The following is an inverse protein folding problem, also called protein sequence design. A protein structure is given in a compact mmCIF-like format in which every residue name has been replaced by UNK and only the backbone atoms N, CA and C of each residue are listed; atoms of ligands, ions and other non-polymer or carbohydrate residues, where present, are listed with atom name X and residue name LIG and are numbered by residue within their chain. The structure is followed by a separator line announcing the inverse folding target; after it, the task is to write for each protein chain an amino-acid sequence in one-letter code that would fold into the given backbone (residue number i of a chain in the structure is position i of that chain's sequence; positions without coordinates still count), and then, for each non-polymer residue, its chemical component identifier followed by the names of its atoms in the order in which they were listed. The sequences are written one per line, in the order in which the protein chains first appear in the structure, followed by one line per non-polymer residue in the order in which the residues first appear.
data_IF_426507956602
#
_entry.id   IF_426507956602
#
_cell.length_a   1.000
_cell.length_b   1.000
_cell.length_c   1.000
_cell.angle_alpha   90.00
_cell.angle_beta   90.00
_cell.angle_gamma   90.00
#
_symmetry.space_group_name_H-M   'P 1'
#
loop_
_entity.id
_entity.type
_entity.pdbx_description
1 polymer ?
#
# COMPACT_ATOMS: atom_id res chain seq x y z
N UNK A 1 3.61 -36.52 13.51
CA UNK A 1 2.97 -35.88 12.67
C UNK A 1 4.02 -34.75 12.52
N UNK A 2 4.68 -35.01 11.14
CA UNK A 2 5.94 -34.04 10.51
C UNK A 2 5.16 -33.28 9.64
N UNK A 3 5.37 -32.18 9.57
CA UNK A 3 4.62 -31.44 8.55
C UNK A 3 6.07 -31.24 7.50
N UNK A 4 5.68 -31.25 6.80
CA UNK A 4 6.84 -30.91 5.53
C UNK A 4 7.22 -29.57 5.29
N UNK A 5 8.35 -29.27 6.45
CA UNK A 5 8.56 -28.11 6.45
C UNK A 5 9.32 -27.61 4.74
N UNK A 6 8.51 -27.56 4.12
CA UNK A 6 9.34 -27.28 3.00
C UNK A 6 9.73 -25.51 2.85
N UNK A 7 11.24 -25.01 2.80
CA UNK A 7 11.31 -23.91 2.70
C UNK A 7 10.58 -23.08 1.97
N UNK A 8 9.52 -22.44 2.23
CA UNK A 8 8.71 -21.51 1.64
C UNK A 8 9.07 -20.60 1.41
N UNK A 9 9.63 -20.29 0.45
CA UNK A 9 10.95 -18.59 0.02
C UNK A 9 9.17 -17.65 0.40
N UNK A 10 8.38 -17.66 -0.02
CA UNK A 10 7.85 -16.50 0.22
C UNK A 10 7.77 -15.95 1.52
N UNK A 11 7.28 -16.78 2.67
CA UNK A 11 7.79 -16.51 3.91
C UNK A 11 8.68 -15.62 4.11
N UNK A 12 9.91 -15.91 4.25
CA UNK A 12 11.07 -15.24 4.17
C UNK A 12 11.20 -13.93 3.57
N UNK A 13 10.35 -13.99 2.50
CA UNK A 13 10.43 -12.46 1.64
C UNK A 13 8.91 -11.75 2.46
N UNK A 14 7.97 -12.09 3.23
CA UNK A 14 7.03 -11.34 3.99
C UNK A 14 7.58 -10.90 5.35
N UNK A 15 8.69 -11.48 5.89
CA UNK A 15 9.25 -10.80 7.15
C UNK A 15 10.08 -9.90 6.63
N UNK A 16 10.94 -10.16 5.45
CA UNK A 16 11.81 -8.81 5.33
C UNK A 16 11.28 -7.40 5.21
N UNK A 17 9.82 -8.06 4.02
CA UNK A 17 9.13 -6.71 3.77
C UNK A 17 8.54 -6.39 5.09
N UNK A 18 7.97 -6.70 5.96
CA UNK A 18 7.40 -6.50 6.99
C UNK A 18 8.19 -5.45 7.55
N UNK A 19 9.68 -6.05 7.93
CA UNK A 19 10.56 -4.91 8.29
C UNK A 19 10.80 -3.87 7.80
N UNK A 20 11.18 -3.65 6.31
CA UNK A 20 11.14 -2.82 5.59
C UNK A 20 9.94 -1.94 5.72
N UNK A 21 8.75 -2.29 5.92
CA UNK A 21 7.67 -1.49 6.16
C UNK A 21 7.47 -0.68 7.44
N UNK A 22 7.94 -1.45 8.54
CA UNK A 22 7.83 -1.00 9.72
C UNK A 22 9.06 -0.18 10.23
N UNK A 23 9.84 -0.56 9.33
CA UNK A 23 11.57 0.77 9.60
C UNK A 23 10.33 2.07 9.08
N UNK A 24 10.07 2.37 7.80
CA UNK A 24 9.45 3.60 7.21
C UNK A 24 8.09 4.06 8.06
N UNK A 25 7.39 2.88 8.32
CA UNK A 25 5.77 3.29 9.63
C UNK A 25 6.55 4.13 10.75
N UNK A 26 7.72 3.25 10.97
CA UNK A 26 8.59 4.26 12.03
C UNK A 26 9.03 5.95 11.57
N UNK A 27 9.48 5.50 11.09
CA UNK A 27 9.70 6.86 10.12
C UNK A 27 8.54 8.13 10.01
N UNK A 28 7.51 7.35 9.37
CA UNK A 28 6.48 8.72 8.99
C UNK A 28 5.67 8.83 10.17
N UNK A 29 5.35 7.85 11.37
CA UNK A 29 4.58 8.08 12.79
C UNK A 29 5.57 9.04 13.48
N UNK A 30 7.04 9.07 13.32
CA UNK A 30 7.77 9.76 14.30
C UNK A 30 7.62 11.31 13.85
N UNK A 31 7.90 11.62 12.58
CA UNK A 31 7.78 12.49 11.69
C UNK A 31 6.40 13.34 12.01
N UNK A 32 5.67 12.31 11.96
CA UNK A 32 4.32 13.01 12.08
C UNK A 32 4.36 13.62 13.74
N UNK A 33 4.82 12.96 14.27
CA UNK A 33 4.49 13.22 15.75
C UNK A 33 5.34 14.39 16.07
N UNK A 34 6.63 14.63 15.64
CA UNK A 34 7.64 15.57 15.96
C UNK A 34 6.86 17.09 15.24
N UNK A 35 6.42 16.76 14.03
CA UNK A 35 5.41 17.85 13.32
C UNK A 35 4.15 18.75 14.45
N UNK A 36 4.08 17.81 15.40
CA UNK A 36 3.17 18.26 16.71
C UNK A 36 4.20 19.00 17.38
N UNK A 37 5.10 18.48 17.95
CA UNK A 37 5.72 18.81 19.07
C UNK A 37 6.78 19.44 19.15
N UNK A 38 7.51 19.86 18.00
CA UNK A 38 8.61 21.01 17.59
C UNK A 38 10.36 20.50 16.94
N UNK A 39 10.94 20.49 16.96
CA UNK A 39 12.26 20.51 16.23
C UNK A 39 12.59 19.40 16.32
N UNK A 40 12.25 18.54 14.95
CA UNK A 40 12.65 16.84 14.93
C UNK A 40 14.13 16.21 15.48
N UNK A 41 14.33 15.31 16.11
CA UNK A 41 15.81 14.93 16.51
C UNK A 41 16.99 14.70 15.37
N UNK A 42 17.80 14.72 15.14
CA UNK A 42 18.80 14.76 13.98
C UNK A 42 18.38 13.97 13.25
N UNK A 43 18.40 13.85 11.71
CA UNK A 43 17.57 12.63 10.82
C UNK A 43 18.54 11.50 10.70
N UNK A 44 19.75 11.23 11.08
CA UNK A 44 20.76 10.64 11.01
C UNK A 44 20.47 9.45 12.16
N UNK A 45 20.33 9.71 13.23
CA UNK A 45 19.65 9.02 14.75
C UNK A 45 18.61 8.28 14.17
N UNK A 46 17.66 8.94 13.87
CA UNK A 46 16.47 8.38 14.05
C UNK A 46 16.33 7.03 13.25
N UNK A 47 16.66 7.60 11.45
CA UNK A 47 16.73 6.22 10.82
C UNK A 47 17.48 5.24 11.33
N UNK A 48 19.01 5.61 12.29
CA UNK A 48 19.87 4.45 12.68
C UNK A 48 18.85 3.85 13.78
N UNK A 49 18.07 4.42 14.61
CA UNK A 49 17.31 3.63 15.94
C UNK A 49 16.52 3.23 15.42
N UNK A 50 15.42 3.81 14.09
CA UNK A 50 14.43 2.82 13.49
C UNK A 50 14.62 1.95 12.70
N UNK A 51 15.95 2.08 12.15
CA UNK A 51 16.34 0.31 11.71
C UNK A 51 16.67 -0.64 12.15
N UNK A 52 17.52 -0.33 13.49
CA UNK A 52 17.70 -1.38 14.48
C UNK A 52 16.18 -2.00 15.29
N UNK A 53 15.83 -1.07 15.11
CA UNK A 53 14.31 -1.63 16.25
C UNK A 53 13.39 -2.50 15.18
N UNK A 54 13.53 -2.09 13.30
CA UNK A 54 12.78 -2.67 12.72
C UNK A 54 13.48 -3.90 12.82
N UNK A 55 14.84 -4.05 12.59
CA UNK A 55 15.48 -5.32 12.13
C UNK A 55 15.66 -6.37 13.54
N UNK A 56 15.54 -5.79 14.93
CA UNK A 56 15.36 -6.72 15.94
C UNK A 56 13.79 -7.17 15.60
N UNK A 57 12.80 -6.09 15.46
CA UNK A 57 11.35 -6.60 15.93
C UNK A 57 11.17 -7.76 14.19
N UNK A 58 11.86 -8.07 13.27
CA UNK A 58 11.74 -8.91 12.35
C UNK A 58 12.33 -9.93 12.50
N UNK A 59 13.50 -9.87 13.24
CA UNK A 59 14.01 -11.38 13.22
C UNK A 59 13.17 -12.12 14.86
N UNK A 60 12.28 -10.94 15.88
CA UNK A 60 11.90 -11.83 16.71
C UNK A 60 10.38 -12.29 16.49
N UNK A 61 9.67 -11.75 15.43
CA UNK A 61 8.47 -12.17 14.80
C UNK A 61 8.69 -13.42 14.18
N UNK A 62 10.16 -13.30 13.60
CA UNK A 62 10.56 -14.18 12.32
C UNK A 62 10.80 -15.91 13.53
N UNK A 63 11.03 -15.54 14.84
CA UNK A 63 11.32 -16.79 15.64
C UNK A 63 10.24 -17.55 16.58
N UNK A 64 8.94 -16.37 16.40
CA UNK A 64 7.96 -17.28 16.93
C UNK A 64 6.85 -17.79 16.35
N UNK A 65 6.92 -19.21 16.89
CA UNK A 65 6.14 -20.17 15.84
C UNK A 65 4.55 -19.66 15.32
N UNK A 66 3.97 -19.14 16.75
CA UNK A 66 2.93 -18.98 15.80
C UNK A 66 2.55 -17.78 14.83
N UNK A 67 3.47 -16.90 14.53
CA UNK A 67 3.34 -16.06 13.54
C UNK A 67 4.30 -16.65 12.14
N UNK A 68 4.30 -17.33 11.77
CA UNK A 68 4.87 -18.06 11.48
C UNK A 68 3.84 -19.15 10.36
N UNK A 69 3.44 -19.90 11.70
CA UNK A 69 1.98 -20.43 10.99
C UNK A 69 1.05 -19.80 10.19
N UNK A 70 0.72 -18.78 11.00
CA UNK A 70 -0.32 -17.53 10.41
C UNK A 70 0.05 -17.40 8.69
N UNK A 71 1.17 -16.89 8.82
CA UNK A 71 2.11 -16.73 7.39
C UNK A 71 1.71 -18.03 6.22
N UNK A 72 2.17 -18.95 7.02
CA UNK A 72 1.98 -20.14 6.11
C UNK A 72 0.28 -20.38 5.55
N UNK A 73 -0.55 -19.95 6.85
CA UNK A 73 -1.60 -20.66 6.56
C UNK A 73 -2.21 -19.02 5.51
N UNK A 74 -1.90 -17.60 5.50
CA UNK A 74 -2.55 -16.39 4.40
C UNK A 74 -1.63 -16.65 3.28
N UNK A 75 -0.42 -17.15 2.74
CA UNK A 75 -0.12 -17.89 2.12
C UNK A 75 -0.52 -19.18 1.36
N UNK A 76 -0.91 -20.06 1.83
CA UNK A 76 -1.97 -21.09 1.59
C UNK A 76 -3.50 -21.01 0.66
N UNK A 77 -3.99 -19.63 1.70
CA UNK A 77 -4.92 -19.44 1.36
C UNK A 77 -4.94 -18.32 -0.11
N UNK A 78 -4.20 -17.61 -0.35
CA UNK A 78 -3.48 -16.56 -1.05
C UNK A 78 -3.55 -16.94 -2.54
N UNK A 79 -2.47 -18.50 -2.23
CA UNK A 79 -2.27 -19.63 -4.04
C UNK A 79 -4.06 -20.11 -4.31
N UNK A 80 -4.81 -19.62 -3.33
CA UNK A 80 -6.45 -20.54 -4.13
C UNK A 80 -6.99 -19.22 -4.64
N UNK A 81 -6.57 -18.05 -4.62
CA UNK A 81 -7.13 -16.88 -5.11
C UNK A 81 -6.66 -16.90 -6.48
N UNK A 82 -7.87 -17.28 -7.49
CA UNK A 82 -7.90 -17.27 -8.98
C UNK A 82 -7.66 -16.08 -9.43
N UNK A 83 -6.39 -15.45 -9.47
CA UNK A 83 -6.40 -13.94 -10.49
C UNK A 83 -6.92 -13.92 -11.99
N UNK A 84 -7.21 -13.58 -12.25
CA UNK A 84 -8.21 -13.16 -13.74
C UNK A 84 -6.69 -12.94 -14.76
N UNK A 85 -6.74 -13.60 -16.26
CA UNK A 85 -5.62 -13.70 -17.27
C UNK A 85 -5.61 -12.23 -17.26
N UNK A 86 -4.15 -12.50 -17.80
CA UNK A 86 -3.46 -10.96 -17.68
C UNK A 86 -4.71 -10.46 -19.00
N UNK A 87 -5.05 -10.98 -19.73
CA UNK A 87 -6.19 -10.69 -21.08
C UNK A 87 -7.36 -10.04 -20.59
N UNK A 88 -7.63 -10.82 -19.51
CA UNK A 88 -9.33 -10.37 -19.05
C UNK A 88 -8.78 -9.05 -18.73
N UNK A 89 -7.88 -8.79 -17.81
CA UNK A 89 -7.38 -7.32 -16.89
C UNK A 89 -7.04 -6.00 -17.95
N UNK A 90 -6.72 -6.55 -18.94
CA UNK A 90 -6.42 -5.84 -20.46
C UNK A 90 -7.84 -5.03 -21.13
N UNK A 91 -8.81 -6.27 -20.77
CA UNK A 91 -9.66 -5.95 -21.66
C UNK A 91 -10.47 -5.43 -20.55
N UNK A 92 -10.65 -5.66 -19.20
CA UNK A 92 -11.98 -4.54 -18.13
C UNK A 92 -11.12 -2.89 -18.05
N UNK A 93 -9.42 -3.66 -18.32
CA UNK A 93 -8.72 -1.49 -17.96
C UNK A 93 -9.41 -0.78 -19.33
N UNK A 94 -9.23 -1.45 -20.66
CA UNK A 94 -9.68 -0.94 -21.65
C UNK A 94 -10.96 -0.43 -21.79
N UNK A 95 -12.16 -1.58 -21.16
CA UNK A 95 -13.29 -0.38 -20.90
C UNK A 95 -13.60 0.64 -20.08
N UNK A 96 -12.73 0.45 -18.52
CA UNK A 96 -12.75 1.84 -17.53
C UNK A 96 -11.91 3.04 -18.52
N UNK A 97 -11.57 3.10 -18.80
CA UNK A 97 -10.52 4.00 -19.69
C UNK A 97 -11.75 4.26 -21.09
N UNK A 98 -12.29 3.80 -21.42
CA UNK A 98 -13.62 4.74 -22.42
C UNK A 98 -14.47 4.72 -21.82
N UNK A 99 -15.07 4.42 -20.83
CA UNK A 99 -15.95 5.09 -19.85
C UNK A 99 -15.41 6.32 -19.17
N UNK A 100 -14.76 6.16 -18.75
CA UNK A 100 -13.55 7.64 -18.16
C UNK A 100 -13.73 8.85 -18.61
N UNK A 101 -13.23 8.31 -20.31
CA UNK A 101 -13.11 9.44 -21.69
C UNK A 101 -14.15 9.90 -21.79
N UNK A 102 -15.73 9.32 -21.86
CA UNK A 102 -17.11 9.03 -21.91
C UNK A 102 -17.58 10.30 -21.17
N UNK A 103 -17.29 9.88 -20.05
CA UNK A 103 -17.70 10.70 -18.58
C UNK A 103 -17.11 12.30 -18.09
N UNK A 104 -15.56 12.16 -18.99
CA UNK A 104 -14.86 13.23 -18.91
C UNK A 104 -15.34 14.28 -20.10
N UNK A 105 -15.55 13.50 -20.99
CA UNK A 105 -16.52 14.73 -22.12
C UNK A 105 -17.85 15.11 -22.04
N UNK A 106 -18.39 14.69 -20.73
CA UNK A 106 -20.02 14.79 -20.14
C UNK A 106 -19.79 15.84 -19.71
N UNK A 107 -18.93 15.89 -18.39
CA UNK A 107 -18.52 16.69 -17.74
C UNK A 107 -17.91 18.12 -18.15
N UNK A 108 -17.05 17.88 -19.12
CA UNK A 108 -16.43 18.94 -19.16
C UNK A 108 -17.77 19.58 -20.30
N UNK A 109 -18.50 19.34 -21.05
CA UNK A 109 -19.56 19.64 -21.45
C UNK A 109 -20.72 20.51 -20.91
N UNK A 110 -20.76 19.77 -19.46
CA UNK A 110 -21.63 20.57 -18.54
C UNK A 110 -21.11 21.99 -17.56
N UNK A 111 -19.17 21.44 -17.12
CA UNK A 111 -18.81 22.64 -16.80
C UNK A 111 -18.94 24.09 -17.83
N UNK A 112 -19.05 23.62 -18.89
CA UNK A 112 -18.74 24.88 -20.10
C UNK A 112 -20.21 25.64 -20.09
N UNK A 113 -21.64 24.72 -20.28
CA UNK A 113 -22.26 25.43 -20.47
C UNK A 113 -23.10 25.86 -18.83
N UNK A 114 -22.13 25.49 -18.08
CA UNK A 114 -22.59 25.89 -16.48
C UNK A 114 -21.61 27.50 -16.54
N UNK A 115 -20.88 27.57 -16.75
CA UNK A 115 -19.41 28.52 -16.97
C UNK A 115 -20.19 29.57 -17.98
N UNK A 116 -21.08 29.47 -19.31
CA UNK A 116 -21.91 30.40 -20.00
C UNK A 116 -22.82 30.86 -19.24
N UNK A 117 -23.51 29.88 -18.70
CA UNK A 117 -24.94 30.49 -17.82
C UNK A 117 -24.34 30.73 -16.19
N UNK A 118 -23.89 30.93 -15.94
CA UNK A 118 -23.30 31.78 -14.82
C UNK A 118 -23.12 32.87 -15.25
N UNK A 119 -21.67 33.22 -16.67
CA UNK A 119 -21.77 34.60 -16.87
C UNK A 119 -22.77 35.41 -17.09
N UNK A 120 -22.99 34.54 -17.74
CA UNK A 120 -24.99 35.63 -18.67
C UNK A 120 -25.61 35.78 -17.40
N UNK A 121 -25.56 35.38 -16.14
CA UNK A 121 -26.55 35.77 -15.01
C UNK A 121 -25.89 36.21 -14.06
N UNK A 122 -24.59 36.41 -13.47
CA UNK A 122 -23.99 37.68 -13.35
C UNK A 122 -23.23 38.25 -13.96
N UNK A 123 -22.75 38.15 -15.20
CA UNK A 123 -21.96 39.41 -16.18
C UNK A 123 -22.84 40.10 -17.00
N UNK A 124 -23.91 40.38 -16.55
CA UNK A 124 -25.17 41.29 -16.87
C UNK A 124 -25.79 42.20 -15.49
#
# INVERSE_FOLDING_TARGET
MAQENAPNKPVHLIYLCGAVLLFYLLQWSIDWVWGYFGSAPSESKLSLASGIIASAAGIIMYRNDRFYHLANEVSSELKKVTWPSAKEVRTATMVVIIMAIVSAIILGVFDLIWTNLTELVYGG
#
